data_IF_013537165798
#
_entry.id   IF_013537165798
#
_cell.length_a   1.000
_cell.length_b   1.000
_cell.length_c   1.000
_cell.angle_alpha   90.00
_cell.angle_beta   90.00
_cell.angle_gamma   90.00
#
_symmetry.space_group_name_H-M   'P 1'
#
loop_
_entity.id
_entity.type
_entity.pdbx_description
1 polymer ?
#
# COMPACT_ATOMS: atom_id res chain seq x y z
N UNK A 1 7.61 0.59 -23.70
CA UNK A 1 7.53 -0.70 -24.44
C UNK A 1 5.51 -0.41 -24.78
N UNK A 2 6.39 -0.44 -26.50
CA UNK A 2 4.47 -0.63 -27.28
C UNK A 2 4.51 -1.99 -28.06
N UNK A 3 3.80 -3.16 -28.18
CA UNK A 3 3.99 -4.40 -28.41
C UNK A 3 3.65 -3.85 -29.97
N UNK A 4 4.41 -4.84 -31.00
CA UNK A 4 4.31 -4.50 -32.28
C UNK A 4 3.74 -5.94 -32.82
N UNK A 5 4.09 -6.91 -32.20
CA UNK A 5 3.94 -8.44 -33.07
C UNK A 5 4.21 -9.64 -31.76
N UNK A 6 3.76 -11.03 -32.06
CA UNK A 6 4.35 -12.01 -31.40
C UNK A 6 4.35 -13.13 -32.15
N UNK A 7 5.65 -13.37 -31.97
CA UNK A 7 6.30 -14.90 -32.73
C UNK A 7 6.69 -15.78 -31.89
N UNK A 8 5.76 -16.56 -31.84
CA UNK A 8 5.67 -17.80 -31.06
C UNK A 8 5.47 -17.40 -29.13
N UNK A 9 6.27 -17.73 -28.90
CA UNK A 9 6.64 -17.42 -27.40
C UNK A 9 7.08 -15.68 -27.19
N UNK A 10 7.71 -15.34 -28.05
CA UNK A 10 8.55 -14.03 -28.02
C UNK A 10 7.55 -12.83 -28.26
N UNK A 11 7.15 -11.63 -27.23
CA UNK A 11 6.63 -10.71 -27.30
C UNK A 11 7.54 -9.53 -27.82
N UNK A 12 7.71 -9.25 -29.55
CA UNK A 12 8.03 -8.04 -30.12
C UNK A 12 7.79 -6.64 -29.88
N UNK A 13 8.85 -5.58 -29.40
CA UNK A 13 8.11 -4.19 -28.64
C UNK A 13 9.37 -3.66 -29.40
N UNK A 14 8.36 -2.27 -29.61
CA UNK A 14 9.13 -0.81 -29.89
C UNK A 14 8.98 -0.14 -28.59
N UNK A 15 10.59 0.69 -28.63
CA UNK A 15 10.90 1.48 -27.35
C UNK A 15 10.15 2.90 -27.76
N UNK A 16 9.23 3.56 -27.04
CA UNK A 16 8.34 4.57 -26.98
C UNK A 16 9.35 5.84 -26.75
N UNK A 17 10.42 5.79 -26.13
CA UNK A 17 11.34 6.64 -25.24
C UNK A 17 12.68 5.84 -24.97
N UNK A 18 14.09 6.61 -24.98
CA UNK A 18 15.05 6.28 -24.01
C UNK A 18 14.85 5.71 -22.33
N UNK A 19 15.52 4.91 -22.64
CA UNK A 19 15.98 4.73 -21.20
C UNK A 19 17.15 3.03 -21.16
N UNK A 20 17.47 3.10 -19.81
CA UNK A 20 18.44 2.12 -19.16
C UNK A 20 17.65 0.60 -18.70
N UNK A 21 17.48 -0.30 -19.25
CA UNK A 21 16.87 -1.44 -19.03
C UNK A 21 17.90 -2.08 -18.17
N UNK A 22 17.93 -2.62 -16.68
CA UNK A 22 18.65 -3.17 -15.95
C UNK A 22 18.51 -4.98 -16.18
N UNK A 23 18.90 -5.55 -15.74
CA UNK A 23 19.07 -6.86 -15.25
C UNK A 23 18.16 -7.42 -14.16
N UNK A 24 17.15 -8.24 -14.42
CA UNK A 24 16.15 -8.53 -13.74
C UNK A 24 14.89 -7.72 -13.04
N UNK A 25 14.86 -6.87 -14.13
CA UNK A 25 13.91 -5.91 -13.83
C UNK A 25 12.24 -6.59 -14.10
N UNK A 26 11.02 -6.84 -13.60
CA UNK A 26 10.19 -6.63 -13.81
C UNK A 26 9.02 -5.81 -14.95
N UNK A 27 8.33 -6.40 -15.39
CA UNK A 27 7.69 -5.97 -16.33
C UNK A 27 5.97 -5.40 -15.95
N UNK A 28 5.46 -4.65 -16.01
CA UNK A 28 4.17 -3.92 -15.89
C UNK A 28 3.25 -3.87 -16.91
N UNK A 29 2.23 -4.74 -17.07
CA UNK A 29 1.21 -4.55 -18.05
C UNK A 29 0.11 -3.92 -17.77
N UNK A 30 0.08 -2.88 -17.79
CA UNK A 30 -1.06 -1.92 -17.99
C UNK A 30 -2.26 -2.32 -17.78
N UNK A 31 -3.81 -2.41 -17.63
CA UNK A 31 -5.32 -2.93 -18.13
C UNK A 31 -4.84 -4.40 -18.12
N UNK A 32 -3.93 -5.16 -18.20
CA UNK A 32 -3.70 -6.74 -18.94
C UNK A 32 -4.50 -7.42 -17.71
N UNK A 33 -5.30 -8.52 -17.42
CA UNK A 33 -5.62 -9.01 -16.55
C UNK A 33 -4.98 -10.41 -16.88
N UNK A 34 -3.79 -10.36 -15.76
CA UNK A 34 -2.53 -12.12 -16.06
C UNK A 34 -3.06 -12.96 -15.28
N UNK A 35 -3.50 -14.15 -16.16
CA UNK A 35 -4.02 -15.73 -15.78
C UNK A 35 -3.54 -16.21 -14.97
N UNK A 36 -2.23 -16.08 -14.26
CA UNK A 36 -1.77 -16.85 -13.59
C UNK A 36 -2.03 -17.08 -11.69
N UNK A 37 -1.50 -17.73 -11.07
CA UNK A 37 -1.91 -18.03 -9.41
C UNK A 37 -1.36 -16.81 -8.61
N UNK A 38 -1.71 -16.63 -8.25
CA UNK A 38 -0.87 -15.08 -7.36
C UNK A 38 0.06 -15.77 -6.88
N UNK A 39 0.36 -17.11 -6.14
CA UNK A 39 1.61 -17.48 -5.09
C UNK A 39 2.05 -18.20 -6.09
N UNK A 40 3.60 -17.67 -6.38
CA UNK A 40 4.27 -18.68 -7.06
C UNK A 40 5.36 -19.90 -5.94
N UNK A 41 5.98 -20.59 -6.46
CA UNK A 41 6.51 -21.61 -5.57
C UNK A 41 7.66 -20.85 -4.76
N UNK A 42 7.87 -19.50 -5.21
CA UNK A 42 9.01 -19.31 -4.50
C UNK A 42 8.58 -18.10 -3.10
N UNK A 43 7.37 -17.69 -3.81
CA UNK A 43 6.27 -17.03 -2.52
C UNK A 43 5.63 -17.99 -1.83
N UNK A 44 5.40 -19.09 -1.72
CA UNK A 44 5.25 -19.75 -0.91
C UNK A 44 6.11 -20.29 0.20
N UNK A 45 7.56 -20.47 -0.45
CA UNK A 45 8.55 -20.42 0.62
C UNK A 45 9.27 -19.75 1.04
N UNK A 46 9.10 -18.34 0.61
CA UNK A 46 9.53 -16.77 1.49
C UNK A 46 8.41 -16.67 2.78
N UNK A 47 7.11 -16.97 2.19
CA UNK A 47 6.18 -17.07 3.47
C UNK A 47 6.45 -17.77 4.22
N UNK A 48 6.62 -19.19 3.65
CA UNK A 48 6.90 -20.39 4.71
C UNK A 48 8.03 -20.32 5.75
N UNK A 49 8.96 -19.62 5.02
CA UNK A 49 10.63 -19.40 5.64
C UNK A 49 10.00 -17.89 6.99
N UNK A 50 9.54 -17.14 6.48
CA UNK A 50 8.73 -15.82 7.05
C UNK A 50 8.05 -16.47 8.89
N UNK A 51 6.75 -17.58 8.65
CA UNK A 51 6.46 -18.38 9.39
C UNK A 51 7.68 -18.31 10.25
N UNK A 52 8.60 -19.14 10.01
CA UNK A 52 9.59 -20.02 10.75
C UNK A 52 10.57 -18.85 11.40
N UNK A 53 10.66 -17.55 11.23
CA UNK A 53 11.40 -16.43 11.52
C UNK A 53 10.35 -15.48 12.77
N UNK A 54 9.12 -16.11 13.04
CA UNK A 54 8.13 -15.48 13.80
C UNK A 54 7.78 -13.90 13.32
N UNK A 55 7.58 -13.59 12.21
CA UNK A 55 6.89 -12.62 11.74
C UNK A 55 5.88 -12.18 11.84
N UNK A 56 5.40 -10.75 12.38
CA UNK A 56 4.09 -10.48 12.40
C UNK A 56 3.63 -10.29 11.59
N UNK A 57 3.72 -9.22 10.59
CA UNK A 57 3.13 -9.27 9.41
C UNK A 57 3.59 -9.99 7.79
N UNK A 58 2.55 -10.08 7.08
CA UNK A 58 2.91 -10.38 5.56
C UNK A 58 2.41 -8.95 5.11
N UNK A 59 3.20 -8.52 3.78
CA UNK A 59 3.01 -7.52 3.19
C UNK A 59 3.04 -8.00 1.89
N UNK A 60 1.57 -8.54 1.55
CA UNK A 60 1.16 -8.89 0.15
C UNK A 60 1.26 -8.51 -1.24
N UNK A 61 2.25 -7.94 -1.75
CA UNK A 61 2.30 -7.21 -3.19
C UNK A 61 1.34 -7.61 -4.24
N UNK A 62 1.25 -6.58 -5.08
CA UNK A 62 0.06 -6.87 -6.02
C UNK A 62 -1.10 -7.68 -5.92
N UNK A 63 -1.86 -7.34 -5.00
CA UNK A 63 -3.42 -8.20 -4.76
C UNK A 63 -4.06 -7.19 -5.24
N UNK A 64 -4.76 -8.05 -6.18
CA UNK A 64 -5.79 -8.12 -7.19
C UNK A 64 -7.16 -8.43 -6.61
N UNK A 65 -7.58 -8.97 -5.70
CA UNK A 65 -8.90 -9.70 -5.38
C UNK A 65 -8.79 -10.76 -3.89
N UNK A 66 -10.23 -10.69 -3.40
CA UNK A 66 -9.90 -11.20 -2.07
C UNK A 66 -9.04 -12.89 -1.96
N UNK A 67 -9.01 -13.22 -2.75
CA UNK A 67 -8.94 -14.95 -3.12
C UNK A 67 -7.63 -14.77 -2.40
N UNK A 68 -6.85 -13.96 -3.61
CA UNK A 68 -5.25 -13.80 -3.65
C UNK A 68 -5.29 -13.59 -2.16
N UNK A 69 -5.74 -12.63 -1.05
CA UNK A 69 -5.48 -12.80 0.59
C UNK A 69 -6.14 -14.21 1.22
N UNK A 70 -6.66 -14.69 0.80
CA UNK A 70 -7.01 -16.06 1.08
C UNK A 70 -6.04 -17.00 1.00
N UNK A 71 -5.50 -17.09 -0.36
CA UNK A 71 -4.60 -17.78 -0.47
C UNK A 71 -3.20 -18.21 0.12
N UNK A 72 -2.88 -16.99 0.44
CA UNK A 72 -1.86 -15.97 1.74
C UNK A 72 -2.59 -16.71 3.14
N UNK A 73 -3.19 -16.53 3.43
CA UNK A 73 -4.03 -16.53 4.66
C UNK A 73 -4.06 -18.33 4.60
N UNK A 74 -4.34 -19.19 3.51
CA UNK A 74 -4.59 -21.07 4.00
C UNK A 74 -3.04 -20.91 4.25
N UNK A 75 -2.25 -20.54 3.43
CA UNK A 75 -0.57 -20.84 3.80
C UNK A 75 -0.28 -20.48 4.99
N UNK A 76 -0.44 -19.63 5.68
CA UNK A 76 -0.17 -19.08 7.20
C UNK A 76 -0.84 -20.48 7.98
N UNK A 77 -2.12 -20.55 7.84
CA UNK A 77 -2.52 -21.61 8.66
C UNK A 77 -2.31 -22.86 8.16
N UNK A 78 -1.67 -23.40 7.33
CA UNK A 78 -0.89 -24.55 7.16
C UNK A 78 0.27 -24.88 7.71
N UNK A 79 1.13 -23.29 7.96
CA UNK A 79 2.00 -23.57 8.63
C UNK A 79 1.81 -23.37 10.28
N UNK A 80 0.94 -23.49 10.24
CA UNK A 80 0.52 -23.31 12.03
C UNK A 80 0.68 -21.68 12.84
N UNK A 81 0.87 -21.00 11.87
CA UNK A 81 0.82 -19.59 12.65
C UNK A 81 -0.57 -18.54 11.73
N UNK A 82 -1.55 -19.05 12.45
CA UNK A 82 -2.96 -18.03 12.01
C UNK A 82 -2.89 -16.51 12.34
N UNK A 83 -2.22 -16.52 12.89
CA UNK A 83 -2.35 -15.17 13.92
C UNK A 83 -1.45 -13.96 13.16
N UNK A 84 -0.69 -14.23 12.12
CA UNK A 84 0.27 -13.18 11.52
C UNK A 84 -0.86 -12.78 10.58
N UNK A 85 -0.88 -11.25 10.43
CA UNK A 85 -1.83 -10.57 10.29
C UNK A 85 -1.31 -9.90 8.12
N UNK A 86 -1.95 -9.83 7.60
CA UNK A 86 -1.85 -9.90 6.64
C UNK A 86 -2.33 -7.88 5.78
N UNK A 87 -1.46 -7.45 5.26
CA UNK A 87 -1.48 -5.97 4.58
C UNK A 87 -1.42 -6.08 3.28
N UNK A 88 -3.06 -6.48 2.68
CA UNK A 88 -2.95 -6.51 1.34
C UNK A 88 -2.67 -4.74 0.89
N UNK A 89 -1.11 -5.03 -0.32
CA UNK A 89 -1.16 -3.92 -0.80
C UNK A 89 -1.82 -3.67 -2.31
N UNK A 90 -2.67 -2.25 -2.33
CA UNK A 90 -2.96 -2.12 -3.83
C UNK A 90 -2.04 -1.17 -4.64
N UNK A 91 -1.83 -2.11 -5.41
CA UNK A 91 -0.94 -1.45 -6.97
C UNK A 91 -1.16 -1.73 -8.36
N UNK A 92 -2.49 -2.14 -8.32
CA UNK A 92 -2.87 -2.36 -9.69
C UNK A 92 -4.69 -2.03 -9.95
N UNK A 93 -4.81 -1.55 -10.84
CA UNK A 93 -6.74 -1.44 -11.18
C UNK A 93 -7.53 -2.46 -10.47
N UNK A 94 -7.48 -3.83 -10.40
CA UNK A 94 -7.90 -4.99 -10.20
C UNK A 94 -8.20 -4.71 -8.72
N UNK A 95 -7.03 -4.34 -7.60
CA UNK A 95 -7.39 -4.40 -6.54
C UNK A 95 -8.19 -3.08 -5.99
N UNK A 96 -8.07 -1.84 -6.93
CA UNK A 96 -8.52 -0.78 -7.03
C UNK A 96 -10.62 -1.18 -6.62
N UNK A 97 -10.44 -2.01 -7.71
CA UNK A 97 -11.82 -2.34 -8.37
C UNK A 97 -12.75 -3.16 -6.93
N UNK A 98 -11.87 -4.09 -6.61
CA UNK A 98 -12.20 -5.25 -5.90
C UNK A 98 -12.11 -4.67 -4.26
N UNK A 99 -11.32 -3.59 -4.40
CA UNK A 99 -11.18 -3.11 -2.59
C UNK A 99 -12.17 -3.50 -1.71
N UNK A 100 -13.39 -3.29 -2.05
CA UNK A 100 -14.41 -4.10 -0.89
C UNK A 100 -14.59 -5.40 -0.60
N UNK A 101 -14.18 -6.22 -1.38
CA UNK A 101 -13.95 -7.82 -1.19
C UNK A 101 -12.59 -7.51 -0.33
N UNK A 102 -11.66 -7.25 -0.89
CA UNK A 102 -10.48 -7.19 -0.01
C UNK A 102 -10.42 -7.07 1.24
N UNK A 103 -11.18 -5.94 1.60
CA UNK A 103 -10.92 -5.12 2.96
C UNK A 103 -11.62 -6.42 3.72
N UNK A 104 -12.89 -6.75 3.17
CA UNK A 104 -13.25 -7.94 4.34
C UNK A 104 -12.44 -9.31 4.65
N UNK A 105 -11.60 -9.48 4.35
CA UNK A 105 -10.92 -10.75 4.28
C UNK A 105 -9.16 -10.32 4.90
N UNK A 106 -8.48 -8.86 4.16
CA UNK A 106 -7.39 -8.58 4.94
C UNK A 106 -7.38 -7.93 6.21
N UNK A 107 -5.96 -7.78 7.33
CA UNK A 107 -6.54 -6.98 8.70
C UNK A 107 -6.18 -5.50 8.06
N UNK A 108 -5.11 -5.24 7.17
CA UNK A 108 -4.60 -4.18 6.84
C UNK A 108 -4.23 -3.61 5.25
N UNK A 109 -4.34 -2.05 4.57
CA UNK A 109 -4.43 -1.91 3.01
C UNK A 109 -2.76 -1.02 3.45
N UNK A 110 -2.18 -1.16 2.48
CA UNK A 110 -1.18 -0.33 1.96
C UNK A 110 -1.25 0.09 0.44
N UNK A 111 -1.46 1.57 0.31
CA UNK A 111 -1.44 2.47 -0.70
C UNK A 111 -0.16 2.47 -1.17
N UNK A 112 0.25 1.96 -2.53
CA UNK A 112 1.59 1.68 -3.10
C UNK A 112 1.39 2.32 -4.56
N UNK A 113 1.86 3.44 -3.96
CA UNK A 113 1.73 4.93 -4.56
C UNK A 113 2.99 4.59 -6.24
N UNK A 114 3.78 4.23 -5.85
CA UNK A 114 4.69 3.28 -6.88
C UNK A 114 4.14 2.62 -8.23
N UNK A 115 3.90 1.65 -8.03
CA UNK A 115 3.96 0.96 -8.58
C UNK A 115 2.08 0.91 -9.14
N UNK A 116 1.35 1.46 -8.27
CA UNK A 116 -0.13 2.06 -8.41
C UNK A 116 -0.07 3.07 -10.09
N UNK A 117 0.71 4.26 -9.59
CA UNK A 117 1.03 5.07 -10.53
C UNK A 117 1.56 4.52 -11.48
N UNK A 118 2.04 3.35 -11.95
CA UNK A 118 2.66 2.86 -13.64
C UNK A 118 1.23 2.37 -13.49
N UNK A 119 0.24 1.91 -13.35
CA UNK A 119 -1.49 1.19 -13.76
C UNK A 119 -2.05 2.08 -14.16
N UNK A 120 -2.30 3.09 -13.17
CA UNK A 120 -3.23 4.33 -13.45
C UNK A 120 -2.79 5.67 -13.78
N UNK A 121 -3.46 6.72 -14.16
CA UNK A 121 -3.57 7.91 -14.59
C UNK A 121 -2.73 8.61 -13.83
N UNK A 122 -1.86 9.32 -13.47
CA UNK A 122 -0.96 10.16 -12.22
C UNK A 122 -1.79 11.30 -11.75
N UNK A 123 -3.07 11.18 -12.12
CA UNK A 123 -4.03 12.62 -11.61
C UNK A 123 -4.79 11.41 -11.21
N UNK A 124 -5.08 10.75 -11.17
CA UNK A 124 -5.82 9.28 -10.18
C UNK A 124 -5.74 8.89 -8.93
N UNK A 125 -4.16 8.91 -8.97
CA UNK A 125 -3.71 8.71 -7.75
C UNK A 125 -3.85 8.99 -6.31
N UNK A 126 -4.29 10.38 -6.33
CA UNK A 126 -4.52 10.77 -4.94
C UNK A 126 -5.87 10.84 -4.54
N UNK A 127 -6.73 10.63 -5.74
CA UNK A 127 -7.80 10.45 -5.84
C UNK A 127 -8.19 8.94 -5.37
N UNK A 128 -8.10 8.05 -5.60
CA UNK A 128 -7.94 6.56 -5.19
C UNK A 128 -7.18 6.96 -3.89
N UNK A 129 -5.96 7.10 -3.43
CA UNK A 129 -5.59 7.19 -1.99
C UNK A 129 -6.45 7.47 -0.98
N UNK A 130 -7.12 8.61 -1.49
CA UNK A 130 -8.50 9.21 -0.25
C UNK A 130 -9.37 8.50 -0.39
N UNK A 131 -9.75 7.37 -1.52
CA UNK A 131 -11.06 6.59 -1.15
C UNK A 131 -10.44 5.45 -0.66
N UNK A 132 -8.87 4.90 -0.63
CA UNK A 132 -8.64 3.95 0.08
C UNK A 132 -9.06 4.01 1.65
N UNK A 133 -8.41 5.01 1.73
CA UNK A 133 -7.61 5.46 3.44
C UNK A 133 -9.37 5.61 3.99
N UNK A 134 -10.34 6.54 2.94
CA UNK A 134 -11.63 6.55 3.48
C UNK A 134 -12.34 5.32 3.96
N UNK A 135 -12.74 4.26 3.14
CA UNK A 135 -12.47 2.72 3.39
C UNK A 135 -12.55 2.29 4.29
N UNK A 136 -11.02 2.04 4.18
CA UNK A 136 -9.82 1.37 5.71
C UNK A 136 -10.58 2.16 6.98
N UNK A 137 -10.81 3.21 7.16
CA UNK A 137 -11.36 4.03 8.31
C UNK A 137 -12.99 3.50 8.39
N UNK A 138 -13.90 3.51 7.82
CA UNK A 138 -14.62 3.23 7.87
C UNK A 138 -15.49 1.63 8.27
N UNK A 139 -14.17 0.65 7.79
CA UNK A 139 -14.29 -0.83 7.99
C UNK A 139 -13.13 -1.31 9.44
N UNK A 140 -12.40 0.17 9.77
CA UNK A 140 -11.98 0.15 11.63
C UNK A 140 -10.68 -0.64 10.78
N UNK A 141 -9.90 -0.80 9.54
CA UNK A 141 -8.92 -1.32 8.81
C UNK A 141 -7.41 -0.63 9.16
N UNK A 142 -6.48 -0.86 9.47
CA UNK A 142 -5.59 -0.21 9.64
C UNK A 142 -4.79 0.11 7.91
N UNK A 143 -4.57 1.47 7.76
CA UNK A 143 -4.16 1.64 6.63
C UNK A 143 -2.68 2.38 6.23
N UNK A 144 -1.83 2.28 5.28
CA UNK A 144 -0.33 2.01 5.66
C UNK A 144 -0.46 3.40 3.51
N UNK A 145 0.19 4.58 4.15
CA UNK A 145 0.25 5.55 2.41
C UNK A 145 2.25 5.00 2.43
N UNK A 146 2.07 4.39 1.34
CA UNK A 146 3.67 4.43 0.97
C UNK A 146 4.20 4.94 -0.63
N UNK A 147 5.73 4.80 -0.28
CA UNK A 147 6.02 5.00 -1.46
C UNK A 147 5.88 6.63 -2.02
N UNK A 148 7.17 7.33 -2.90
CA UNK A 148 7.37 8.63 -3.24
C UNK A 148 6.95 9.61 -2.06
N UNK A 149 7.42 9.60 -0.66
CA UNK A 149 6.67 10.51 0.30
C UNK A 149 7.99 11.32 0.40
N UNK A 150 9.21 10.92 0.68
CA UNK A 150 10.18 12.11 1.04
C UNK A 150 11.40 11.58 -0.13
N UNK A 151 10.73 11.60 -1.42
CA UNK A 151 11.98 10.60 -1.87
C UNK A 151 12.91 11.76 -2.62
N UNK A 152 13.27 12.60 -2.63
CA UNK A 152 14.06 13.40 -2.97
C UNK A 152 15.22 13.58 -1.68
N UNK A 153 14.96 13.10 -0.81
CA UNK A 153 15.67 12.94 -0.09
C UNK A 153 16.84 11.47 0.27
N UNK A 154 16.09 11.02 -1.05
CA UNK A 154 17.64 9.43 -1.34
C UNK A 154 18.73 10.39 -1.20
N UNK A 155 18.97 11.73 -2.26
CA UNK A 155 19.98 12.19 -2.60
C UNK A 155 20.10 13.52 -1.70
N UNK A 156 19.27 13.86 -1.42
CA UNK A 156 19.54 15.24 -0.52
C UNK A 156 19.14 15.33 0.92
N UNK A 157 19.74 16.26 1.73
CA UNK A 157 19.76 16.60 3.39
C UNK A 157 18.35 17.24 3.76
N UNK A 158 17.29 17.19 2.74
CA UNK A 158 15.78 18.10 2.61
C UNK A 158 15.19 17.92 1.80
N UNK A 159 13.41 18.09 1.79
CA UNK A 159 12.82 17.59 1.20
C UNK A 159 12.38 18.55 0.19
N UNK A 160 11.41 18.59 -1.00
CA UNK A 160 10.62 19.33 -1.23
C UNK A 160 9.63 20.27 -0.72
N UNK A 161 9.01 20.94 -0.95
CA UNK A 161 7.67 21.72 -0.44
C UNK A 161 6.54 20.79 -0.87
N UNK A 162 6.67 20.49 -1.46
CA UNK A 162 5.39 19.25 -2.41
C UNK A 162 5.64 18.15 -1.39
N UNK A 163 6.70 17.23 -1.34
CA UNK A 163 6.99 15.96 -0.32
C UNK A 163 6.71 16.32 0.86
N UNK A 164 7.02 17.37 1.70
CA UNK A 164 6.60 17.75 3.05
C UNK A 164 5.03 17.95 2.99
N UNK A 165 3.88 18.56 1.98
CA UNK A 165 2.75 18.66 1.68
C UNK A 165 2.13 17.31 1.64
N UNK A 166 2.56 16.79 0.82
CA UNK A 166 1.98 14.70 0.58
C UNK A 166 2.05 14.29 1.36
N UNK A 167 3.32 14.30 2.29
CA UNK A 167 3.15 13.45 3.75
C UNK A 167 2.01 13.95 4.69
N UNK A 168 1.99 15.33 4.83
CA UNK A 168 0.85 15.99 5.55
C UNK A 168 -0.44 15.84 4.98
N UNK A 169 -0.98 15.43 3.90
CA UNK A 169 -2.21 14.88 3.20
C UNK A 169 -2.61 14.16 3.77
N UNK A 170 -1.01 13.44 3.56
CA UNK A 170 -1.48 11.94 3.68
C UNK A 170 -2.27 11.70 5.19
N UNK A 171 -2.02 12.38 6.63
CA UNK A 171 -2.27 11.94 7.57
C UNK A 171 -3.32 13.01 7.66
N UNK A 172 -3.78 14.22 7.53
CA UNK A 172 -5.08 14.44 6.78
C UNK A 172 -6.02 13.87 6.16
N UNK A 173 -5.63 13.17 5.68
CA UNK A 173 -6.70 12.11 5.08
C UNK A 173 -7.10 10.87 5.92
N UNK A 174 -6.11 10.17 7.04
CA UNK A 174 -6.53 10.10 8.35
C UNK A 174 -5.66 8.53 8.30
N UNK A 175 -4.58 8.09 7.32
CA UNK A 175 -3.82 7.46 7.10
C UNK A 175 -3.60 6.86 8.87
N UNK A 176 -2.90 5.62 9.04
CA UNK A 176 -2.26 5.07 10.69
C UNK A 176 -1.16 4.89 10.24
N UNK A 177 -0.86 4.88 9.43
CA UNK A 177 0.99 4.83 9.01
C UNK A 177 1.48 5.58 7.83
N UNK A 178 2.71 6.26 7.68
CA UNK A 178 3.24 6.37 6.22
C UNK A 178 4.91 5.67 6.24
N UNK A 179 5.13 5.30 5.23
CA UNK A 179 6.40 4.32 4.82
C UNK A 179 7.49 4.88 3.97
N UNK A 180 8.30 5.43 4.33
CA UNK A 180 9.89 5.55 3.66
C UNK A 180 10.23 4.26 2.94
N UNK A 181 10.25 4.66 1.73
CA UNK A 181 11.48 3.08 0.93
C UNK A 181 12.71 3.25 0.36
N UNK A 182 12.95 3.82 -0.33
CA UNK A 182 14.27 3.94 -0.87
C UNK A 182 15.21 4.77 0.56
N UNK A 183 14.43 6.20 0.78
CA UNK A 183 14.71 7.06 1.40
C UNK A 183 15.46 6.65 2.69
N UNK A 184 15.21 5.76 3.67
CA UNK A 184 15.72 4.87 4.47
C UNK A 184 16.59 3.81 4.31
N UNK A 185 16.45 2.77 2.91
CA UNK A 185 16.58 1.75 2.67
C UNK A 185 18.20 1.32 1.98
N UNK A 186 18.49 3.05 1.18
CA UNK A 186 19.46 3.22 0.25
C UNK A 186 20.10 4.52 0.58
N UNK A 187 19.27 5.19 0.56
CA UNK A 187 19.63 7.10 0.35
C UNK A 187 20.50 7.05 1.12
N UNK A 188 21.04 8.81 0.98
CA UNK A 188 22.43 9.04 1.48
C UNK A 188 21.85 9.95 3.50
N UNK A 189 20.81 9.83 3.05
CA UNK A 189 19.92 10.16 4.57
C UNK A 189 19.21 10.14 5.30
N UNK A 190 19.08 8.37 5.68
CA UNK A 190 18.43 7.77 6.15
C UNK A 190 17.50 8.29 7.37
N UNK A 191 18.85 8.85 8.40
CA UNK A 191 18.20 9.23 9.72
C UNK A 191 17.67 11.01 9.60
N UNK A 192 17.72 11.30 8.68
CA UNK A 192 17.34 12.50 8.33
C UNK A 192 15.84 12.75 7.77
N UNK A 193 15.80 11.02 6.71
CA UNK A 193 14.46 10.81 6.20
C UNK A 193 13.63 10.72 7.60
N UNK A 194 13.85 9.97 8.44
CA UNK A 194 13.13 9.43 9.20
C UNK A 194 12.62 10.37 10.64
N UNK A 195 13.39 11.44 10.80
CA UNK A 195 13.66 12.61 11.59
C UNK A 195 12.20 13.41 10.81
N UNK A 196 12.66 14.04 9.80
CA UNK A 196 11.77 14.47 8.61
C UNK A 196 10.53 14.17 8.69
N UNK A 197 10.09 12.90 8.37
CA UNK A 197 8.90 12.61 8.38
C UNK A 197 8.15 12.28 9.85
N UNK A 198 8.54 12.30 10.65
CA UNK A 198 8.43 12.35 12.03
C UNK A 198 7.66 14.10 12.47
N UNK A 199 8.76 14.57 12.56
CA UNK A 199 8.60 16.22 12.45
C UNK A 199 7.57 16.64 11.19
N UNK A 200 7.01 16.30 10.15
CA UNK A 200 5.83 16.63 9.32
C UNK A 200 4.46 15.63 10.13
N UNK A 201 4.98 14.68 10.90
CA UNK A 201 3.82 14.03 11.21
C UNK A 201 3.45 14.53 12.63
N UNK A 202 4.19 15.12 13.45
CA UNK A 202 3.39 15.26 14.87
C UNK A 202 2.99 17.35 14.64
N UNK A 203 3.96 17.77 13.50
CA UNK A 203 3.42 18.69 13.38
C UNK A 203 1.92 19.06 12.45
N UNK A 204 1.79 17.99 12.32
CA UNK A 204 0.36 17.62 11.50
C UNK A 204 -0.91 17.44 12.18
N UNK A 205 -0.24 16.44 13.03
CA UNK A 205 -1.07 15.89 13.94
C UNK A 205 -1.78 17.27 15.18
N UNK A 206 -0.67 18.02 15.56
CA UNK A 206 -1.03 19.28 16.27
C UNK A 206 -2.12 20.08 15.80
N UNK A 207 -2.82 19.90 14.50
CA UNK A 207 -3.71 20.66 13.94
C UNK A 207 -4.95 20.07 13.67
N UNK A 208 -4.82 18.45 13.81
CA UNK A 208 -6.31 17.55 13.38
C UNK A 208 -7.51 18.17 14.78
N UNK A 209 -8.31 18.69 14.58
CA UNK A 209 -9.65 18.32 15.36
C UNK A 209 -9.97 16.89 15.57
N UNK A 210 -9.40 16.43 16.20
CA UNK A 210 -9.79 15.29 16.91
C UNK A 210 -11.34 15.11 17.40
N UNK A 211 -12.11 16.01 17.83
CA UNK A 211 -13.46 16.12 18.68
C UNK A 211 -14.35 16.18 17.42
N UNK A 212 -13.92 16.77 16.25
CA UNK A 212 -14.66 17.03 14.96
C UNK A 212 -14.39 15.70 14.11
N UNK A 213 -13.77 15.10 14.02
CA UNK A 213 -13.40 13.58 13.49
C UNK A 213 -13.84 12.39 14.18
N UNK A 214 -14.42 12.61 15.30
CA UNK A 214 -15.11 11.69 16.36
C UNK A 214 -16.54 12.21 16.06
N UNK A 215 -16.88 13.40 16.26
CA UNK A 215 -18.10 13.69 16.02
C UNK A 215 -18.97 13.52 14.44
N UNK A 216 -18.11 13.12 13.32
CA UNK A 216 -18.33 12.57 12.11
C UNK A 216 -18.59 11.17 12.18
N UNK A 217 -17.59 10.46 13.32
CA UNK A 217 -17.66 8.88 13.48
C UNK A 217 -18.90 8.72 14.00
N UNK A 218 -19.33 9.09 15.18
CA UNK A 218 -20.49 9.07 15.79
C UNK A 218 -21.96 9.04 14.99
N UNK A 219 -21.95 9.09 13.59
CA UNK A 219 -23.36 9.83 13.32
C UNK A 219 -23.85 8.03 12.73
N UNK A 220 -23.10 7.01 12.91
CA UNK A 220 -23.98 5.75 12.68
C UNK A 220 -24.41 5.45 13.58
N UNK A 221 -25.81 4.54 13.92
CA UNK A 221 -26.07 4.02 14.96
C UNK A 221 -24.99 2.55 15.55
N UNK A 222 -24.32 2.81 17.17
CA UNK A 222 -23.85 1.58 17.23
C UNK A 222 -24.10 0.25 17.35
N UNK A 223 -23.65 -0.74 16.40
CA UNK A 223 -24.06 -2.05 15.54
C UNK A 223 -23.36 -3.40 17.31
N UNK A 224 -23.28 -2.67 18.10
CA UNK A 224 -22.71 -3.68 19.16
C UNK A 224 -23.00 -2.83 20.83
N UNK A 225 -22.26 -3.40 21.73
CA UNK A 225 -22.76 -2.70 22.84
C UNK A 225 -21.12 -2.11 23.24
N UNK A 226 -19.87 -3.03 22.89
CA UNK A 226 -18.69 -2.12 22.91
C UNK A 226 -18.24 -0.80 22.03
N UNK A 227 -19.01 -1.02 20.90
CA UNK A 227 -19.20 0.46 20.16
C UNK A 227 -19.59 1.59 20.87
N UNK A 228 -20.92 1.45 21.39
CA UNK A 228 -21.74 1.95 22.16
C UNK A 228 -21.33 2.89 23.23
N UNK A 229 -20.53 1.93 23.97
CA UNK A 229 -19.67 1.90 25.27
C UNK A 229 -18.73 3.12 24.34
N UNK A 230 -17.87 2.77 23.32
CA UNK A 230 -16.69 3.87 23.03
C UNK A 230 -17.60 5.02 22.34
N UNK A 231 -18.44 5.39 21.84
CA UNK A 231 -19.12 6.75 21.45
C UNK A 231 -19.35 7.11 22.36
N UNK A 232 -20.04 6.97 23.80
CA UNK A 232 -20.42 7.49 25.16
C UNK A 232 -18.72 7.98 25.76
N UNK A 233 -18.09 7.57 25.91
CA UNK A 233 -16.77 8.63 25.98
C UNK A 233 -16.27 9.06 25.13
#
# INVERSE_FOLDING_TARGET
>A
LLVDHVEGTDIVCVCANDGIVKNKRGINVPGVKLGFDYLSPKDTADITFGCEQGVNFIAASFVRRAQDVLDVKKLLIENGHPEIQIIAKIENNEGVDNMDEILKVADGIMVARGDLGVEVPAEDVPLIQKKLIKKCRAAGKVVITATQMLDSMQENPRPTRAEVSDVANAIYDGTDAIMLSGESAQGKYPEESVMTMTKIALKTEETLDYASLLRKAIRTAPEDPSEAICMSV
#
